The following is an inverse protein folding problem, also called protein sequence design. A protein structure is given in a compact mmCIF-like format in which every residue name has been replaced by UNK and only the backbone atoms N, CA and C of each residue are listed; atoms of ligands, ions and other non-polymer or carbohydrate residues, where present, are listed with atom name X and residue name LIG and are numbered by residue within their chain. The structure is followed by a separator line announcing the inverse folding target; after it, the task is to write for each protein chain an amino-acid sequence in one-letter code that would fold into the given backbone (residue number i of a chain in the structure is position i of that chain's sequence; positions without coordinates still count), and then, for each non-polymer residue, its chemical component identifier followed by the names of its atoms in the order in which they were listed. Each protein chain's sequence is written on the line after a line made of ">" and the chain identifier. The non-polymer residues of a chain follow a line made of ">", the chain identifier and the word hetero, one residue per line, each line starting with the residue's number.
data_IF_317933116225
#
_entry.id   IF_317933116225
#
_cell.length_a   1.000
_cell.length_b   1.000
_cell.length_c   1.000
_cell.angle_alpha   90.00
_cell.angle_beta   90.00
_cell.angle_gamma   90.00
#
_symmetry.space_group_name_H-M   'P 1'
#
loop_
_entity.id
_entity.type
_entity.pdbx_description
1 polymer ?
#
# COMPACT_ATOMS: atom_id res chain seq x y z
N UNK A 1 40.54 42.56 -15.02
CA UNK A 1 39.31 41.66 -15.41
C UNK A 1 39.33 41.11 -14.16
N UNK A 2 37.91 41.83 -13.38
CA UNK A 2 37.68 41.01 -12.20
C UNK A 2 36.05 40.33 -12.75
N UNK A 3 36.55 39.20 -12.23
CA UNK A 3 34.74 38.50 -12.09
C UNK A 3 35.29 37.33 -10.53
N UNK A 4 35.19 37.49 -9.46
CA UNK A 4 33.38 37.30 -8.41
C UNK A 4 33.94 35.82 -8.25
N UNK A 5 34.59 35.62 -6.68
CA UNK A 5 33.80 34.69 -6.23
C UNK A 5 32.66 34.90 -5.88
N UNK A 6 31.63 34.34 -6.09
CA UNK A 6 30.17 34.21 -5.48
C UNK A 6 30.21 33.43 -3.99
N UNK A 7 29.67 34.19 -3.06
CA UNK A 7 29.45 33.67 -1.71
C UNK A 7 28.54 32.93 -1.42
N UNK A 8 28.85 32.21 -0.14
CA UNK A 8 27.96 30.80 0.05
C UNK A 8 26.57 30.95 0.31
N UNK A 9 25.74 30.28 -0.04
CA UNK A 9 24.41 30.05 0.65
C UNK A 9 23.76 29.07 0.99
N UNK A 10 24.40 28.11 1.91
CA UNK A 10 24.30 27.06 3.00
C UNK A 10 22.84 27.35 3.52
N UNK A 11 21.56 27.64 3.01
CA UNK A 11 20.33 27.20 3.95
C UNK A 11 19.96 26.03 4.57
N UNK A 12 21.08 26.01 5.36
CA UNK A 12 19.91 25.17 6.45
C UNK A 12 18.62 25.27 6.96
N UNK A 13 17.89 24.99 6.68
CA UNK A 13 16.04 25.21 6.92
C UNK A 13 16.03 23.62 7.84
N UNK A 14 16.64 23.69 9.37
CA UNK A 14 15.78 22.87 10.14
C UNK A 14 14.89 23.07 10.15
N UNK A 15 13.78 22.70 9.37
CA UNK A 15 12.17 22.76 10.12
C UNK A 15 12.36 21.47 10.41
N UNK A 16 12.27 21.32 11.73
CA UNK A 16 11.92 20.04 13.38
C UNK A 16 10.44 19.72 12.75
N UNK A 17 10.66 18.67 11.83
CA UNK A 17 9.32 17.77 11.44
C UNK A 17 8.60 17.76 12.50
N UNK A 18 7.42 18.38 12.89
CA UNK A 18 6.38 17.05 12.97
C UNK A 18 5.67 16.69 11.43
N UNK A 19 6.13 15.57 11.21
CA UNK A 19 5.81 14.74 10.30
C UNK A 19 4.15 14.77 10.19
N UNK A 20 3.45 15.14 8.84
CA UNK A 20 1.65 14.80 8.90
C UNK A 20 2.11 13.57 8.97
N UNK A 21 2.49 12.44 8.84
CA UNK A 21 2.15 11.17 9.06
C UNK A 21 1.32 11.02 10.46
N UNK A 22 0.37 10.01 10.10
CA UNK A 22 -0.29 8.82 11.35
C UNK A 22 0.39 8.04 11.50
N UNK A 23 0.98 7.13 12.89
CA UNK A 23 1.20 5.97 12.89
C UNK A 23 0.25 4.83 13.62
N UNK A 24 -0.19 3.85 13.01
CA UNK A 24 -0.63 2.71 14.12
C UNK A 24 0.17 1.33 14.16
N UNK A 25 -0.66 0.57 14.98
CA UNK A 25 -0.28 -0.83 14.32
C UNK A 25 -1.50 -1.66 14.91
N UNK A 26 -1.01 -3.32 14.44
CA UNK A 26 -1.93 -4.06 14.90
C UNK A 26 -1.54 -5.53 15.01
N UNK A 27 -1.66 -6.37 15.70
CA UNK A 27 -1.67 -7.67 15.92
C UNK A 27 -3.41 -8.59 15.79
N UNK A 28 -2.92 -9.36 15.18
CA UNK A 28 -4.33 -9.92 14.44
C UNK A 28 -3.95 -11.86 14.53
N UNK A 29 -4.27 -12.49 15.73
CA UNK A 29 -3.69 -13.84 16.20
C UNK A 29 -5.21 -14.48 15.80
N UNK A 30 -4.75 -15.53 14.68
CA UNK A 30 -5.77 -16.37 14.52
C UNK A 30 -5.63 -18.26 14.89
N UNK A 31 -6.32 -18.99 15.32
CA UNK A 31 -6.11 -19.59 15.63
C UNK A 31 -5.73 -20.80 14.55
N UNK A 32 -5.09 -21.66 15.00
CA UNK A 32 -4.37 -22.65 13.98
C UNK A 32 -4.28 -23.87 13.95
N UNK A 33 -4.93 -24.93 14.11
CA UNK A 33 -4.39 -26.24 14.63
C UNK A 33 -4.12 -26.48 16.08
N UNK A 34 -2.53 -26.26 16.13
CA UNK A 34 -2.15 -26.48 17.53
C UNK A 34 -1.87 -25.03 17.77
N UNK A 35 -1.74 -23.59 16.97
CA UNK A 35 -1.10 -22.77 17.00
C UNK A 35 -1.84 -21.70 17.03
N UNK A 36 -1.34 -20.21 16.19
CA UNK A 36 -1.53 -19.15 15.94
C UNK A 36 -0.64 -18.60 14.43
N UNK A 37 -1.54 -17.56 13.86
CA UNK A 37 -1.23 -17.29 12.65
C UNK A 37 -1.36 -15.95 13.37
N UNK A 38 -0.20 -15.48 13.46
CA UNK A 38 0.08 -13.61 14.09
C UNK A 38 0.10 -12.88 12.77
N UNK A 39 -0.42 -12.47 12.27
CA UNK A 39 -0.78 -11.03 11.37
C UNK A 39 -0.48 -10.13 11.88
N UNK A 40 0.90 -9.15 12.09
CA UNK A 40 1.26 -8.01 12.61
C UNK A 40 1.82 -6.96 11.35
N UNK A 41 1.29 -6.12 11.85
CA UNK A 41 0.94 -4.65 10.56
C UNK A 41 1.74 -3.37 11.32
N UNK A 42 2.16 -2.83 10.88
CA UNK A 42 2.62 -1.51 10.98
C UNK A 42 1.97 -0.39 9.92
N UNK A 43 1.74 0.50 10.50
CA UNK A 43 1.24 1.48 9.31
C UNK A 43 1.92 3.12 9.10
N UNK A 44 2.10 3.81 8.57
CA UNK A 44 2.07 5.01 8.58
C UNK A 44 1.39 5.81 7.12
N UNK A 45 0.24 6.87 7.33
CA UNK A 45 -0.31 7.15 6.55
C UNK A 45 -0.50 8.72 6.18
N UNK A 46 -0.64 9.18 5.00
CA UNK A 46 -0.88 11.50 4.88
C UNK A 46 -2.42 10.95 4.02
N UNK A 47 -2.88 12.60 4.10
CA UNK A 47 -3.99 12.39 3.79
C UNK A 47 -3.72 13.72 2.66
N UNK A 48 -3.10 13.88 1.26
CA UNK A 48 -3.33 15.00 0.66
C UNK A 48 -3.99 14.86 -0.98
N UNK A 49 -4.55 16.42 -0.83
CA UNK A 49 -5.66 16.51 -1.88
C UNK A 49 -7.17 15.82 -1.93
N UNK A 50 -7.23 15.06 -1.02
CA UNK A 50 -8.14 14.34 -0.67
C UNK A 50 -8.04 12.83 -0.80
N UNK A 51 -6.91 12.15 -1.65
CA UNK A 51 -6.23 11.14 -1.54
C UNK A 51 -5.54 11.09 0.09
N UNK A 52 -5.86 9.63 0.25
CA UNK A 52 -4.85 8.82 1.55
C UNK A 52 -3.83 8.13 0.96
N UNK A 53 -3.12 8.17 1.45
CA UNK A 53 -1.60 7.42 1.35
C UNK A 53 -1.39 6.37 2.11
N UNK A 54 -0.81 5.20 2.46
CA UNK A 54 -0.33 4.03 3.20
C UNK A 54 0.03 3.55 3.07
N UNK A 55 1.04 2.99 3.91
CA UNK A 55 2.35 2.23 3.68
C UNK A 55 2.42 1.37 4.74
N UNK A 56 2.70 0.06 4.46
CA UNK A 56 2.46 -0.76 5.85
C UNK A 56 3.30 -2.32 6.01
N UNK A 57 3.84 -2.49 6.64
CA UNK A 57 4.87 -3.23 6.96
C UNK A 57 3.83 -4.32 7.40
N UNK A 58 4.11 -5.66 6.77
CA UNK A 58 3.66 -7.19 7.60
C UNK A 58 4.90 -8.19 7.88
N UNK A 59 4.40 -8.55 9.19
CA UNK A 59 5.19 -9.83 9.58
C UNK A 59 3.69 -10.93 9.34
N UNK A 60 3.97 -11.59 8.98
CA UNK A 60 3.50 -13.21 9.45
C UNK A 60 4.02 -14.39 9.81
N UNK A 61 3.32 -14.83 10.77
CA UNK A 61 4.36 -15.93 11.78
C UNK A 61 3.59 -16.69 12.27
N UNK A 62 3.70 -17.74 12.36
CA UNK A 62 3.11 -19.10 13.23
C UNK A 62 3.74 -18.90 14.74
N UNK A 63 3.02 -19.16 15.83
CA UNK A 63 3.16 -19.22 17.12
C UNK A 63 2.67 -20.42 17.94
N UNK A 64 3.01 -20.74 19.27
CA UNK A 64 2.27 -21.97 19.78
C UNK A 64 1.34 -21.14 20.66
N UNK A 65 1.96 -19.61 21.20
CA UNK A 65 0.51 -19.01 21.94
C UNK A 65 0.57 -17.82 21.73
N UNK A 66 -0.78 -17.39 21.40
CA UNK A 66 -1.54 -16.02 21.44
C UNK A 66 -0.74 -15.12 21.99
N UNK A 67 0.11 -14.80 23.21
CA UNK A 67 0.98 -14.16 23.61
C UNK A 67 2.43 -13.61 23.24
N UNK A 68 2.58 -14.55 22.26
CA UNK A 68 3.89 -14.69 21.21
C UNK A 68 3.49 -13.27 19.86
N UNK A 69 2.38 -13.02 19.98
CA UNK A 69 1.91 -12.26 18.27
C UNK A 69 2.27 -10.96 19.14
N UNK A 70 3.23 -10.86 18.55
CA UNK A 70 4.01 -8.99 19.66
C UNK A 70 4.00 -8.21 17.82
N UNK A 71 4.35 -6.73 17.95
CA UNK A 71 4.39 -6.21 17.03
C UNK A 71 5.57 -5.44 17.17
N UNK A 72 6.68 -6.14 16.70
CA UNK A 72 8.33 -6.42 17.13
C UNK A 72 8.81 -6.63 16.26
N UNK A 73 10.45 -5.87 15.83
CA UNK A 73 11.22 -6.91 14.88
C UNK A 73 10.67 -6.85 13.42
N UNK A 74 9.95 -5.83 12.94
CA UNK A 74 10.16 -5.41 11.70
C UNK A 74 10.95 -5.09 10.82
N UNK A 75 12.04 -4.66 11.05
CA UNK A 75 13.45 -4.44 10.27
C UNK A 75 13.55 -6.06 9.93
N UNK A 76 13.82 -6.77 10.83
CA UNK A 76 14.13 -8.69 10.55
C UNK A 76 13.29 -9.44 10.45
N UNK A 77 11.87 -8.88 10.68
CA UNK A 77 10.53 -10.33 10.43
C UNK A 77 9.65 -9.89 9.46
N UNK A 78 9.39 -8.46 8.73
CA UNK A 78 8.63 -8.19 7.56
C UNK A 78 8.92 -8.52 6.55
N UNK A 79 7.88 -9.05 5.75
CA UNK A 79 8.63 -10.13 4.48
C UNK A 79 7.54 -9.51 3.51
N UNK A 80 6.48 -8.54 3.60
CA UNK A 80 5.21 -8.01 2.67
C UNK A 80 5.53 -6.18 3.14
N UNK A 81 5.37 -5.05 2.30
CA UNK A 81 4.67 -4.20 2.41
C UNK A 81 3.59 -4.02 1.25
N UNK A 82 2.90 -3.27 1.60
CA UNK A 82 2.29 -2.70 0.68
C UNK A 82 1.56 -1.51 0.86
N UNK A 83 1.13 -0.66 -0.46
CA UNK A 83 0.84 0.15 -0.10
C UNK A 83 -0.55 0.42 -0.72
N UNK A 84 -1.22 1.03 -0.03
CA UNK A 84 -2.85 1.75 -0.07
C UNK A 84 -2.77 3.42 -1.03
N UNK A 85 -3.38 2.95 -1.67
CA UNK A 85 -3.89 4.39 -2.43
C UNK A 85 -5.55 4.46 -2.31
N UNK A 86 -6.16 5.65 -1.45
CA UNK A 86 -7.70 5.57 -1.67
C UNK A 86 -8.09 6.95 -1.69
N UNK A 87 -9.34 7.08 -2.44
CA UNK A 87 -9.77 8.65 -2.38
C UNK A 87 -11.47 8.35 -2.72
N UNK A 88 -12.13 9.57 -2.98
CA UNK A 88 -13.16 9.68 -3.28
C UNK A 88 -13.37 10.90 -4.23
N UNK A 89 -14.14 10.73 -5.44
CA UNK A 89 -14.70 11.77 -6.36
C UNK A 89 -15.72 11.52 -6.71
N UNK A 90 -16.72 12.42 -5.94
CA UNK A 90 -18.34 13.14 -6.09
C UNK A 90 -18.49 11.59 -5.39
N UNK A 91 -19.65 11.04 -5.68
CA UNK A 91 -20.19 9.43 -5.24
C UNK A 91 -19.21 8.71 -5.38
N UNK A 92 -18.29 8.66 -5.93
CA UNK A 92 -17.68 7.04 -6.17
C UNK A 92 -16.31 7.45 -5.41
N UNK A 93 -16.37 6.14 -4.67
CA UNK A 93 -14.82 5.51 -3.58
C UNK A 93 -13.75 4.98 -4.08
N UNK A 94 -12.55 5.29 -4.73
CA UNK A 94 -11.68 4.49 -4.97
C UNK A 94 -10.79 3.79 -4.25
N UNK A 95 -10.28 2.70 -4.23
CA UNK A 95 -9.34 1.95 -3.55
C UNK A 95 -8.71 1.00 -3.88
N UNK A 96 -6.94 0.91 -3.74
CA UNK A 96 -5.85 -0.03 -3.95
C UNK A 96 -4.84 -0.30 -3.42
N UNK A 97 -4.67 -1.52 -3.13
CA UNK A 97 -3.58 -1.99 -2.91
C UNK A 97 -2.43 -2.74 -3.75
N UNK A 98 -1.41 -2.39 -3.51
CA UNK A 98 -0.41 -2.81 -4.27
C UNK A 98 1.05 -3.55 -3.17
N UNK A 99 1.19 -4.95 -3.48
CA UNK A 99 1.90 -5.54 -2.41
C UNK A 99 2.94 -6.07 -3.32
N UNK A 100 4.27 -5.60 -2.32
CA UNK A 100 5.57 -6.25 -2.85
C UNK A 100 6.62 -7.11 -1.46
N UNK A 101 6.81 -8.05 -1.91
CA UNK A 101 7.48 -8.54 -1.43
C UNK A 101 8.75 -8.43 -1.20
N UNK A 102 9.50 -8.92 0.16
CA UNK A 102 10.43 -8.09 0.64
C UNK A 102 12.21 -9.16 -0.23
N UNK A 103 12.68 -9.13 -0.84
CA UNK A 103 13.88 -9.29 -1.65
C UNK A 103 15.22 -9.33 -1.01
N UNK A 104 15.94 -10.45 -0.57
CA UNK A 104 17.16 -10.33 -0.31
C UNK A 104 17.57 -9.63 0.80
N UNK A 105 16.31 -9.04 1.98
CA UNK A 105 16.62 -8.43 2.73
C UNK A 105 15.95 -7.22 2.61
N UNK A 106 15.42 -6.67 1.91
CA UNK A 106 15.35 -5.19 1.53
C UNK A 106 13.91 -5.15 0.55
N UNK A 107 13.05 -4.11 1.05
CA UNK A 107 11.96 -3.33 0.35
C UNK A 107 12.73 -2.59 -0.68
N UNK A 108 12.34 -2.71 -2.22
CA UNK A 108 13.48 -1.82 -2.65
C UNK A 108 13.37 -0.08 -3.26
N UNK A 109 11.68 0.47 -2.28
CA UNK A 109 11.30 1.46 -2.25
C UNK A 109 11.16 1.62 -0.88
N UNK A 110 11.26 3.01 -0.58
CA UNK A 110 11.23 3.38 1.27
C UNK A 110 12.45 2.22 1.91
N UNK A 111 13.49 1.58 1.46
CA UNK A 111 13.49 0.71 2.48
C UNK A 111 13.85 1.14 3.59
N UNK A 112 14.28 2.07 4.08
CA UNK A 112 14.25 2.70 5.34
C UNK A 112 13.37 2.52 6.52
N UNK A 113 12.26 2.62 6.08
CA UNK A 113 10.63 2.56 6.45
C UNK A 113 10.01 1.32 7.09
N UNK A 114 10.77 1.17 7.62
CA UNK A 114 10.36 -0.42 8.88
C UNK A 114 10.89 0.01 10.33
N UNK A 115 10.13 -0.52 11.40
CA UNK A 115 9.96 -0.11 12.35
C UNK A 115 9.42 1.28 12.68
N UNK A 116 8.37 1.80 12.34
CA UNK A 116 8.32 2.98 12.21
C UNK A 116 7.39 3.60 13.15
N UNK A 117 7.53 3.05 14.63
CA UNK A 117 7.06 3.44 15.92
C UNK A 117 7.72 4.56 16.55
N UNK A 118 9.29 4.53 16.33
CA UNK A 118 10.39 5.54 16.40
C UNK A 118 10.66 6.39 15.76
N UNK A 119 10.54 6.29 14.59
CA UNK A 119 10.73 7.41 13.67
C UNK A 119 9.87 8.48 12.27
N UNK A 120 8.60 7.65 12.77
CA UNK A 120 7.57 8.32 11.37
C UNK A 120 7.03 9.36 12.03
N UNK A 121 7.60 10.07 12.77
CA UNK A 121 7.61 11.68 12.95
C UNK A 121 8.97 12.72 12.42
N UNK A 122 9.93 11.84 11.74
CA UNK A 122 11.12 12.42 11.44
C UNK A 122 11.29 12.15 10.28
N UNK A 123 9.74 11.14 9.14
CA UNK A 123 9.62 10.84 8.03
C UNK A 123 9.03 11.92 7.23
N UNK A 124 10.13 11.82 5.98
CA UNK A 124 9.56 12.97 5.19
C UNK A 124 8.17 12.73 4.26
N UNK A 125 6.67 12.85 4.95
CA UNK A 125 5.59 12.15 4.16
C UNK A 125 5.68 12.15 2.40
N UNK A 126 6.60 13.42 2.15
CA UNK A 126 6.30 13.27 0.18
C UNK A 126 6.87 12.63 -0.17
N UNK A 127 7.99 11.63 0.61
CA UNK A 127 8.56 10.69 -0.32
C UNK A 127 7.30 9.40 -0.23
N UNK A 128 6.55 8.89 0.61
CA UNK A 128 5.53 8.40 0.35
C UNK A 128 4.33 9.00 -0.83
N UNK A 129 3.89 9.73 -0.60
CA UNK A 129 3.03 10.50 -1.92
C UNK A 129 3.75 9.92 -3.02
N UNK A 130 5.12 10.63 -3.68
CA UNK A 130 5.96 10.79 -4.42
C UNK A 130 6.42 9.31 -4.94
N UNK A 131 6.30 8.01 -4.51
CA UNK A 131 6.54 7.05 -4.66
C UNK A 131 5.30 6.20 -4.98
N UNK A 132 3.99 6.55 -4.30
CA UNK A 132 2.99 6.06 -4.63
C UNK A 132 2.42 6.59 -6.03
N UNK A 133 2.68 7.39 -6.54
CA UNK A 133 2.40 8.49 -7.78
C UNK A 133 3.47 7.39 -8.65
N UNK A 134 4.20 7.25 -8.26
CA UNK A 134 5.08 6.29 -9.64
C UNK A 134 3.98 4.82 -9.86
N UNK A 135 3.52 4.24 -8.78
CA UNK A 135 2.49 3.10 -8.89
C UNK A 135 1.28 3.55 -9.69
N UNK A 136 0.94 2.38 -10.38
CA UNK A 136 -0.35 2.22 -11.39
C UNK A 136 -1.67 2.06 -10.65
N UNK A 137 -1.96 2.80 -9.85
CA UNK A 137 -2.97 2.51 -8.85
C UNK A 137 -4.14 2.83 -9.00
N UNK A 138 -4.23 4.03 -10.11
CA UNK A 138 -5.57 4.33 -10.65
C UNK A 138 -6.96 3.30 -11.01
N UNK A 139 -8.06 3.32 -10.93
CA UNK A 139 -8.53 1.97 -11.17
C UNK A 139 -8.46 1.32 -12.49
N UNK A 140 -8.83 2.27 -13.34
CA UNK A 140 -8.67 2.08 -14.91
C UNK A 140 -7.41 1.79 -15.55
N UNK A 141 -5.99 1.73 -14.51
CA UNK A 141 -4.80 1.24 -14.94
C UNK A 141 -4.62 0.04 -14.60
N UNK A 142 -5.42 -0.81 -15.25
CA UNK A 142 -5.51 -1.90 -15.20
C UNK A 142 -4.02 -2.71 -15.83
N UNK A 143 -4.00 -2.38 -17.28
CA UNK A 143 -3.25 -2.95 -18.21
C UNK A 143 -1.64 -2.87 -17.79
N UNK A 144 -1.33 -1.46 -17.28
CA UNK A 144 0.11 -0.84 -16.64
C UNK A 144 0.20 -1.66 -15.36
N UNK A 145 -0.79 -2.32 -14.53
CA UNK A 145 -0.53 -2.64 -13.62
C UNK A 145 -0.44 -4.42 -13.65
N UNK A 146 -1.09 -4.92 -14.71
CA UNK A 146 -0.30 -6.66 -14.65
C UNK A 146 1.14 -6.33 -15.44
N UNK A 147 2.01 -5.46 -15.69
CA UNK A 147 2.89 -5.66 -15.82
C UNK A 147 3.94 -4.71 -15.01
N UNK A 148 3.39 -4.36 -13.93
CA UNK A 148 4.36 -3.53 -12.37
C UNK A 148 4.93 -4.26 -11.84
N UNK A 149 5.98 -4.03 -11.03
CA UNK A 149 6.68 -4.69 -10.14
C UNK A 149 5.71 -5.40 -8.85
N UNK A 150 4.52 -5.53 -8.62
CA UNK A 150 3.92 -5.64 -7.45
C UNK A 150 3.50 -7.14 -7.79
N UNK A 151 3.98 -7.67 -6.69
CA UNK A 151 3.34 -9.34 -6.37
C UNK A 151 2.08 -9.66 -6.48
N UNK A 152 1.51 -8.49 -5.77
CA UNK A 152 0.04 -8.45 -5.74
C UNK A 152 -0.48 -7.35 -5.59
N UNK A 153 -2.23 -7.40 -6.51
CA UNK A 153 -2.58 -5.80 -6.24
C UNK A 153 -3.78 -6.54 -6.19
N UNK A 154 -4.66 -5.42 -5.81
CA UNK A 154 -6.07 -4.94 -5.76
C UNK A 154 -6.71 -3.48 -5.99
N UNK A 155 -7.56 -3.85 -6.87
CA UNK A 155 -8.31 -2.05 -6.98
C UNK A 155 -10.13 -2.57 -7.04
N UNK A 156 -10.60 -1.49 -6.20
CA UNK A 156 -12.25 -1.46 -6.05
C UNK A 156 -12.26 0.18 -6.25
N UNK A 157 -13.53 0.51 -7.38
CA UNK A 157 -14.79 1.32 -7.31
C UNK A 157 -15.88 0.71 -6.38
N UNK A 158 -16.31 2.18 -6.20
CA UNK A 158 -17.77 1.72 -5.30
C UNK A 158 -18.70 3.04 -5.66
N UNK A 159 -19.61 3.02 -5.67
CA UNK A 159 -20.46 4.29 -7.10
C UNK A 159 -21.62 4.31 -5.82
N UNK A 160 -21.84 5.66 -4.92
CA UNK A 160 -22.91 5.88 -3.96
C UNK A 160 -22.63 5.18 -2.56
N UNK A 161 -23.92 4.48 -2.11
CA UNK A 161 -23.66 3.94 -0.53
C UNK A 161 -22.69 2.37 -0.58
N UNK A 162 -22.34 1.89 -2.01
CA UNK A 162 -22.01 0.75 -2.19
C UNK A 162 -22.56 -0.30 -3.19
N UNK A 163 -23.56 0.11 -3.66
CA UNK A 163 -25.03 -0.29 -4.25
C UNK A 163 -24.38 -1.07 -5.69
N UNK A 164 -23.41 -0.16 -6.07
CA UNK A 164 -22.30 -0.94 -7.39
C UNK A 164 -21.14 -1.07 -6.79
N UNK A 165 -20.45 -1.74 -7.06
CA UNK A 165 -19.08 -2.11 -6.73
C UNK A 165 -18.23 -3.18 -7.73
N UNK A 166 -17.02 -2.49 -8.30
CA UNK A 166 -16.48 -3.45 -9.14
C UNK A 166 -15.18 -3.53 -8.57
N UNK A 167 -14.40 -4.92 -8.29
CA UNK A 167 -12.85 -5.29 -7.90
C UNK A 167 -12.27 -5.82 -9.23
N UNK A 168 -11.14 -5.45 -8.93
CA UNK A 168 -10.20 -5.87 -10.20
C UNK A 168 -9.22 -6.64 -8.94
N UNK A 169 -8.72 -7.26 -9.61
CA UNK A 169 -7.43 -7.53 -8.78
C UNK A 169 -6.27 -8.86 -9.60
N UNK A 170 -5.03 -8.78 -9.41
CA UNK A 170 -4.15 -10.21 -9.88
C UNK A 170 -4.81 -11.38 -10.06
N UNK A 171 -4.84 -12.01 -10.82
CA UNK A 171 -5.26 -13.34 -11.13
C UNK A 171 -4.25 -14.18 -12.22
N UNK A 172 -3.34 -14.68 -12.07
CA UNK A 172 -2.90 -16.18 -12.60
C UNK A 172 -1.55 -15.50 -13.34
N UNK A 173 -1.57 -14.94 -15.00
CA UNK A 173 -0.49 -14.18 -15.64
C UNK A 173 -1.26 -12.65 -15.99
N UNK A 174 -2.53 -12.54 -15.48
CA UNK A 174 -2.74 -11.38 -15.83
C UNK A 174 -4.08 -10.62 -14.40
N UNK A 175 -4.97 -10.37 -14.76
CA UNK A 175 -6.13 -10.03 -13.72
C UNK A 175 -7.51 -10.91 -13.96
N UNK A 176 -8.28 -9.92 -12.50
CA UNK A 176 -9.71 -10.85 -12.83
C UNK A 176 -10.76 -9.71 -12.19
N UNK A 177 -11.70 -9.34 -12.87
CA UNK A 177 -13.11 -8.57 -12.40
C UNK A 177 -14.58 -8.97 -11.96
N UNK A 178 -14.61 -8.66 -10.82
CA UNK A 178 -16.08 -8.83 -10.37
C UNK A 178 -16.64 -7.95 -10.65
N UNK A 179 -17.66 -7.63 -10.74
CA UNK A 179 -19.14 -6.56 -10.80
C UNK A 179 -20.04 -7.24 -9.85
N UNK A 180 -20.77 -6.61 -8.97
CA UNK A 180 -21.34 -6.74 -7.83
C UNK A 180 -22.70 -5.59 -8.54
N UNK A 181 -23.77 -6.67 -8.84
CA UNK A 181 -24.77 -5.86 -9.08
C UNK A 181 -25.67 -5.42 -8.24
N UNK A 182 -27.43 -4.61 -8.64
CA UNK A 182 -27.73 -4.39 -7.52
C UNK A 182 -28.71 -5.02 -6.94
N UNK A 183 -28.93 -6.73 -8.03
CA UNK A 183 -29.59 -7.30 -7.55
C UNK A 183 -29.06 -8.64 -7.33
N UNK A 184 -27.59 -8.25 -6.61
CA UNK A 184 -27.00 -9.42 -5.37
C UNK A 184 -26.06 -9.98 -7.03
N UNK A 185 -26.27 -10.00 -8.14
CA UNK A 185 -26.05 -10.85 -8.99
C UNK A 185 -24.30 -10.57 -9.03
N UNK A 186 -23.22 -11.00 -9.76
CA UNK A 186 -22.05 -10.75 -9.72
C UNK A 186 -21.68 -11.33 -11.48
N UNK A 187 -21.20 -10.87 -11.81
CA UNK A 187 -20.39 -10.74 -13.05
C UNK A 187 -18.42 -11.11 -13.30
N UNK A 188 -18.40 -11.78 -13.33
CA UNK A 188 -16.53 -12.64 -13.21
C UNK A 188 -15.99 -12.90 -14.77
N UNK A 189 -15.07 -11.65 -14.84
CA UNK A 189 -13.94 -11.47 -15.77
C UNK A 189 -12.89 -11.51 -15.78
N UNK A 190 -12.07 -12.33 -16.92
CA UNK A 190 -11.03 -12.46 -16.66
C UNK A 190 -9.90 -11.89 -17.83
N UNK A 191 -8.62 -11.12 -17.48
CA UNK A 191 -8.13 -10.97 -18.82
C UNK A 191 -6.09 -11.05 -18.95
N UNK A 192 -5.22 -11.04 -19.78
CA UNK A 192 -3.87 -11.66 -19.76
C UNK A 192 -3.23 -9.77 -20.27
N UNK A 193 -4.02 -9.35 -20.52
CA UNK A 193 -3.69 -7.89 -21.00
C UNK A 193 -3.98 -6.07 -20.67
N UNK A 194 -5.15 -6.81 -19.18
CA UNK A 194 -5.70 -5.42 -18.54
C UNK A 194 -6.69 -4.40 -19.67
N UNK A 195 -6.57 -5.10 -21.11
CA UNK A 195 -7.95 -4.42 -22.18
C UNK A 195 -8.33 -5.16 -22.64
N UNK A 196 -8.57 -6.73 -22.71
CA UNK A 196 -9.47 -7.29 -23.33
C UNK A 196 -9.85 -8.09 -22.35
N UNK A 197 -11.76 -8.51 -21.84
CA UNK A 197 -11.81 -8.69 -20.87
C UNK A 197 -12.76 -10.25 -21.52
N UNK A 198 -12.98 -11.42 -20.95
CA UNK A 198 -13.91 -12.63 -21.33
C UNK A 198 -13.78 -13.32 -20.44
N UNK A 199 -15.06 -13.87 -19.91
CA UNK A 199 -15.69 -14.71 -18.75
C UNK A 199 -14.31 -15.10 -18.61
N UNK A 200 -14.43 -15.54 -17.22
CA UNK A 200 -13.67 -16.47 -16.85
C UNK A 200 -14.60 -18.01 -16.68
#
# INVERSE_FOLDING_TARGET
>A
MKHLALPIALSLLTLTGCSGLSYRATVEPEARGDGYLCDIKEFVSITEGGTKYELVNLISEQVSNRQDCKAEQFTQKSHMRYIFVSNTQGSTRYFSQLAFYRNNGEFGALEDWVDLKPIYKDLEPQLLIDYAQTLPYGFDQTAETIHSEADFWFKSRSIGTGVKKTWIQSHDDGAKRTDFNADGSQTIQCTSDGITWADC
#
